data_IF_968212296644
#
_entry.id   IF_968212296644
#
_cell.length_a   1.000
_cell.length_b   1.000
_cell.length_c   1.000
_cell.angle_alpha   90.00
_cell.angle_beta   90.00
_cell.angle_gamma   90.00
#
_symmetry.space_group_name_H-M   'P 1'
#
loop_
_entity.id
_entity.type
_entity.pdbx_description
1 polymer ?
#
# COMPACT_ATOMS: atom_id res chain seq x y z
N UNK A 1 10.29 -62.00 43.81
CA UNK A 1 9.57 -60.99 42.54
C UNK A 1 8.41 -60.57 42.66
N UNK A 2 8.14 -59.38 42.68
CA UNK A 2 7.08 -58.71 42.27
C UNK A 2 7.33 -57.29 43.17
N UNK A 3 7.49 -56.21 41.79
CA UNK A 3 8.05 -54.55 42.14
C UNK A 3 6.56 -54.35 41.50
N UNK A 4 5.79 -53.28 42.31
CA UNK A 4 4.66 -52.82 42.09
C UNK A 4 4.99 -51.24 41.64
N UNK A 5 5.10 -51.10 39.96
CA UNK A 5 5.25 -49.80 39.49
C UNK A 5 4.47 -49.13 40.12
N UNK A 6 4.41 -47.74 40.87
CA UNK A 6 3.22 -46.63 40.60
C UNK A 6 3.34 -45.81 39.75
N UNK A 7 2.30 -45.82 38.91
CA UNK A 7 1.94 -45.26 37.80
C UNK A 7 1.67 -43.44 38.03
N UNK A 8 2.46 -42.62 37.83
CA UNK A 8 2.91 -41.20 37.57
C UNK A 8 1.72 -40.72 36.57
N UNK A 9 0.44 -40.38 37.31
CA UNK A 9 -0.44 -39.88 35.71
C UNK A 9 0.21 -38.36 35.87
N UNK A 10 1.09 -37.95 34.56
CA UNK A 10 1.70 -37.19 34.44
C UNK A 10 0.23 -36.37 33.65
N UNK A 11 -0.38 -35.11 34.44
CA UNK A 11 -1.26 -33.96 33.73
C UNK A 11 -0.11 -33.45 32.15
N UNK A 12 -0.76 -33.93 31.41
CA UNK A 12 -0.53 -33.13 30.04
C UNK A 12 -1.16 -31.57 29.68
N UNK A 13 -0.56 -30.99 30.14
CA UNK A 13 -0.85 -29.17 30.03
C UNK A 13 -0.16 -29.69 28.20
N UNK A 14 -1.96 -29.24 27.29
CA UNK A 14 -1.64 -28.84 26.30
C UNK A 14 -0.51 -27.89 25.85
N UNK A 15 0.52 -28.53 25.00
CA UNK A 15 1.69 -27.19 24.40
C UNK A 15 1.02 -26.19 24.07
N UNK A 16 0.93 -24.80 24.07
CA UNK A 16 0.78 -23.98 23.37
C UNK A 16 1.27 -23.74 21.72
N UNK A 17 0.22 -24.26 21.04
CA UNK A 17 0.52 -24.09 19.81
C UNK A 17 1.44 -23.18 19.44
N UNK A 18 2.50 -23.13 18.58
CA UNK A 18 3.52 -21.92 17.72
C UNK A 18 2.71 -21.16 17.26
N UNK A 19 2.39 -19.60 16.85
CA UNK A 19 1.90 -19.03 16.01
C UNK A 19 2.55 -19.39 15.14
N UNK A 20 3.56 -20.01 14.07
CA UNK A 20 3.36 -20.17 12.86
C UNK A 20 2.58 -21.67 13.00
N UNK A 21 2.47 -22.11 13.54
CA UNK A 21 1.66 -23.50 13.06
C UNK A 21 0.61 -23.41 13.29
N UNK A 22 -0.14 -21.99 13.98
CA UNK A 22 -1.34 -21.58 13.76
C UNK A 22 -2.03 -20.65 12.26
N UNK A 23 -0.63 -20.23 11.77
CA UNK A 23 -0.89 -19.52 10.74
C UNK A 23 -0.79 -20.49 9.11
N UNK A 24 0.18 -21.68 9.24
CA UNK A 24 -0.23 -22.65 8.18
C UNK A 24 -1.27 -23.06 8.49
N UNK A 25 -2.06 -23.77 9.68
CA UNK A 25 -2.96 -24.03 9.68
C UNK A 25 -4.23 -22.85 8.99
N UNK A 26 -4.17 -21.83 9.21
CA UNK A 26 -5.13 -21.03 8.64
C UNK A 26 -4.84 -20.89 6.70
N UNK A 27 -4.03 -20.72 6.32
CA UNK A 27 -3.57 -20.60 5.04
C UNK A 27 -3.80 -21.65 4.62
N UNK A 28 -3.89 -23.08 5.30
CA UNK A 28 -4.09 -24.55 4.40
C UNK A 28 -5.30 -24.15 4.58
N UNK A 29 -6.33 -23.64 5.40
CA UNK A 29 -7.72 -23.64 5.52
C UNK A 29 -8.55 -23.52 4.31
N UNK A 30 -9.19 -24.35 3.47
CA UNK A 30 -10.26 -24.81 2.11
C UNK A 30 -10.53 -23.29 2.43
N UNK A 31 -10.91 -22.51 3.10
CA UNK A 31 -11.76 -20.77 2.65
C UNK A 31 -10.59 -19.79 2.06
N UNK A 32 -9.27 -20.42 3.05
CA UNK A 32 -8.75 -19.15 2.77
C UNK A 32 -7.85 -19.11 1.49
N UNK A 33 -7.28 -20.95 1.06
CA UNK A 33 -6.72 -21.17 0.13
C UNK A 33 -7.57 -20.82 -0.99
N UNK A 34 -9.06 -21.22 -1.34
CA UNK A 34 -10.06 -20.80 -2.12
C UNK A 34 -9.54 -19.50 -2.45
N UNK A 35 -9.65 -18.45 -1.51
CA UNK A 35 -9.34 -16.87 -1.94
C UNK A 35 -8.41 -16.50 -2.95
N UNK A 36 -6.80 -17.29 -2.31
CA UNK A 36 -5.71 -17.50 -2.95
C UNK A 36 -6.07 -17.65 -4.57
N UNK A 37 -6.28 -19.15 -4.53
CA UNK A 37 -6.76 -19.63 -5.39
C UNK A 37 -7.67 -18.85 -6.94
N UNK A 38 -8.55 -17.87 -6.20
CA UNK A 38 -9.34 -16.62 -7.18
C UNK A 38 -8.33 -15.64 -7.59
N UNK A 39 -7.33 -15.28 -6.64
CA UNK A 39 -6.87 -14.02 -7.01
C UNK A 39 -5.49 -14.27 -7.96
N UNK A 40 -4.86 -15.69 -8.00
CA UNK A 40 -3.60 -16.24 -8.69
C UNK A 40 -3.65 -17.00 -9.14
N UNK A 41 -4.95 -17.69 -9.03
CA UNK A 41 -5.08 -19.11 -9.81
C UNK A 41 -4.09 -20.31 -9.74
N UNK A 42 -3.02 -20.56 -10.67
CA UNK A 42 -1.92 -21.70 -10.16
C UNK A 42 -0.67 -21.06 -9.50
N UNK A 43 -0.55 -20.02 -9.41
CA UNK A 43 0.79 -18.84 -8.92
C UNK A 43 0.40 -19.11 -7.08
N UNK A 44 -0.99 -19.53 -6.77
CA UNK A 44 -1.42 -19.40 -5.16
C UNK A 44 -0.69 -20.40 -4.43
N UNK A 45 0.02 -21.60 -4.94
CA UNK A 45 0.82 -22.70 -3.86
C UNK A 45 1.87 -21.91 -3.45
N UNK A 46 2.37 -21.33 -4.55
CA UNK A 46 4.08 -20.43 -4.45
C UNK A 46 4.22 -19.13 -3.53
N UNK A 47 2.68 -18.32 -3.73
CA UNK A 47 2.80 -17.65 -3.01
C UNK A 47 2.62 -17.46 -1.55
N UNK A 48 1.74 -18.22 -1.30
CA UNK A 48 1.03 -18.62 0.20
C UNK A 48 2.94 -19.40 0.69
N UNK A 49 3.43 -20.34 0.04
CA UNK A 49 5.16 -20.72 0.32
C UNK A 49 5.62 -19.56 1.11
N UNK A 50 5.81 -18.51 0.05
CA UNK A 50 6.30 -17.31 0.39
C UNK A 50 5.84 -16.06 1.39
N UNK A 51 4.78 -16.15 1.81
CA UNK A 51 3.72 -15.83 3.13
C UNK A 51 4.70 -16.30 4.50
N UNK A 52 4.54 -17.90 4.25
CA UNK A 52 5.17 -18.73 5.29
C UNK A 52 6.41 -18.54 5.50
N UNK A 53 7.48 -18.44 4.66
CA UNK A 53 8.46 -18.02 5.13
C UNK A 53 8.88 -16.51 5.19
N UNK A 54 8.46 -15.33 5.08
CA UNK A 54 8.13 -14.09 5.70
C UNK A 54 7.91 -13.83 7.26
N UNK A 55 6.50 -14.81 7.56
CA UNK A 55 6.42 -14.96 8.55
C UNK A 55 7.49 -15.77 9.40
N UNK A 56 8.11 -16.79 9.25
CA UNK A 56 9.20 -17.07 10.00
C UNK A 56 10.24 -16.32 9.85
N UNK A 57 10.67 -15.42 8.55
CA UNK A 57 11.95 -14.78 9.11
C UNK A 57 11.64 -13.18 9.97
N UNK A 58 10.93 -12.71 10.14
CA UNK A 58 10.29 -11.87 10.81
C UNK A 58 9.94 -12.36 12.27
N UNK A 59 11.00 -11.68 13.24
CA UNK A 59 10.14 -12.19 14.14
C UNK A 59 8.78 -10.79 14.74
N UNK A 60 9.50 -10.17 14.25
CA UNK A 60 7.66 -8.92 14.36
C UNK A 60 7.04 -9.01 14.41
N UNK A 61 6.51 -9.83 12.83
CA UNK A 61 5.42 -10.48 12.27
C UNK A 61 4.91 -11.58 13.43
N UNK A 62 5.74 -12.47 13.79
CA UNK A 62 5.55 -13.37 14.84
C UNK A 62 4.92 -12.77 15.85
N UNK A 63 4.57 -11.39 16.38
CA UNK A 63 4.09 -10.67 16.96
C UNK A 63 2.50 -11.01 16.80
N UNK A 64 2.27 -10.50 15.33
CA UNK A 64 1.22 -10.12 15.03
C UNK A 64 0.59 -11.23 15.14
N UNK A 65 -1.01 -10.53 15.17
CA UNK A 65 -2.30 -11.78 15.06
C UNK A 65 -2.19 -12.46 13.59
N UNK A 66 -1.67 -13.75 13.56
CA UNK A 66 -1.90 -14.56 12.22
C UNK A 66 -3.15 -14.86 11.24
N UNK A 67 -4.24 -14.31 12.08
CA UNK A 67 -5.30 -13.38 11.03
C UNK A 67 -5.20 -12.41 10.07
N UNK A 68 -4.47 -11.33 11.18
CA UNK A 68 -4.43 -10.16 10.46
C UNK A 68 -3.50 -10.20 9.23
N UNK A 69 -2.51 -11.18 9.50
CA UNK A 69 -1.08 -10.99 8.56
C UNK A 69 -1.72 -11.90 7.52
N UNK A 70 -2.49 -12.84 7.21
CA UNK A 70 -3.53 -13.49 6.14
C UNK A 70 -4.36 -12.38 5.61
N UNK A 71 -4.67 -11.78 6.07
CA UNK A 71 -5.68 -10.45 5.20
C UNK A 71 -4.86 -9.52 4.20
N UNK A 72 -3.34 -8.97 5.41
CA UNK A 72 -3.27 -7.78 4.35
C UNK A 72 -1.75 -8.96 3.40
N UNK A 73 -1.83 -9.85 3.53
CA UNK A 73 -1.19 -11.01 2.38
C UNK A 73 -2.23 -11.20 1.01
N UNK A 74 -3.53 -11.43 1.64
CA UNK A 74 -4.56 -11.60 0.53
C UNK A 74 -4.74 -10.18 -0.36
N UNK A 75 -4.45 -8.97 0.05
CA UNK A 75 -4.14 -8.01 -0.61
C UNK A 75 -3.49 -7.38 -1.79
N UNK A 76 -1.75 -8.06 -1.57
CA UNK A 76 -1.19 -8.17 -2.03
C UNK A 76 -1.36 -9.61 -3.15
N UNK A 77 -2.01 -10.47 -2.98
CA UNK A 77 -2.27 -11.55 -3.55
C UNK A 77 -3.29 -10.91 -4.70
N UNK A 78 -4.09 -10.33 -4.38
CA UNK A 78 -5.71 -9.24 -5.69
C UNK A 78 -4.61 -8.54 -6.71
N UNK A 79 -3.68 -7.98 -6.00
CA UNK A 79 -2.83 -6.77 -7.07
C UNK A 79 -1.73 -7.92 -7.79
N UNK A 80 -1.51 -9.43 -7.56
CA UNK A 80 -0.76 -10.67 -8.30
C UNK A 80 0.31 -9.80 -7.95
N UNK A 81 1.24 -9.42 -6.99
CA UNK A 81 2.51 -9.41 -6.37
C UNK A 81 3.05 -10.12 -5.60
N UNK A 82 4.30 -10.23 -6.28
CA UNK A 82 4.81 -11.37 -5.40
C UNK A 82 5.43 -10.43 -3.71
N UNK A 83 5.35 -11.05 -2.87
CA UNK A 83 5.50 -10.88 -1.43
C UNK A 83 6.98 -11.27 -0.97
N UNK A 84 7.90 -10.53 -1.75
CA UNK A 84 9.76 -11.05 -1.18
C UNK A 84 10.27 -9.64 -1.25
N UNK A 85 10.84 -9.68 -0.14
CA UNK A 85 11.77 -8.61 0.46
C UNK A 85 12.50 -8.00 -0.34
N UNK A 86 13.51 -8.82 -1.35
CA UNK A 86 14.23 -8.71 -2.15
C UNK A 86 14.16 -7.88 -3.65
N UNK A 87 12.74 -8.74 -3.81
CA UNK A 87 12.18 -8.22 -5.37
C UNK A 87 11.54 -6.56 -5.35
N UNK A 88 10.97 -6.40 -4.40
CA UNK A 88 10.86 -4.83 -3.88
C UNK A 88 9.54 -4.60 -4.56
N UNK A 89 8.69 -5.58 -4.78
CA UNK A 89 6.85 -5.31 -5.22
C UNK A 89 6.41 -5.13 -4.53
N UNK A 90 6.39 -5.84 -3.40
CA UNK A 90 5.17 -5.56 -2.09
C UNK A 90 6.13 -6.37 -0.99
N UNK A 91 5.30 -5.45 0.49
CA UNK A 91 6.08 -5.94 1.53
C UNK A 91 4.62 -5.92 2.78
N UNK A 92 4.60 -6.58 3.43
CA UNK A 92 4.07 -6.51 4.74
C UNK A 92 4.75 -6.07 5.51
N UNK A 93 4.33 -5.07 6.92
CA UNK A 93 5.38 -4.34 7.63
C UNK A 93 4.44 -4.64 8.85
N UNK A 94 5.29 -4.78 9.78
CA UNK A 94 4.62 -4.09 11.64
C UNK A 94 4.27 -3.20 11.70
N UNK A 95 3.90 -2.71 12.25
CA UNK A 95 3.62 -1.31 13.12
C UNK A 95 2.94 -1.72 14.47
N UNK A 96 3.93 -0.82 15.59
CA UNK A 96 2.93 -0.49 16.47
C UNK A 96 2.37 0.25 16.94
N UNK A 97 1.01 -0.35 16.94
CA UNK A 97 -0.15 0.99 16.80
C UNK A 97 -0.80 0.77 18.05
N UNK A 98 -1.22 1.73 18.69
CA UNK A 98 -2.31 2.13 19.91
C UNK A 98 -3.33 1.69 19.80
N UNK A 99 -4.16 0.70 20.45
CA UNK A 99 -5.33 -0.19 20.11
C UNK A 99 -5.79 0.17 21.46
N UNK A 100 -7.27 1.15 21.10
CA UNK A 100 -8.35 1.11 22.91
C UNK A 100 -8.80 -0.46 22.95
N UNK A 101 -8.45 -0.87 24.35
CA UNK A 101 -9.19 -2.15 24.24
C UNK A 101 -10.73 -2.31 24.83
N UNK A 102 -11.76 -2.91 24.96
CA UNK A 102 -12.81 -3.31 25.34
C UNK A 102 -12.95 -2.22 25.94
N UNK A 103 -12.28 -2.25 27.39
CA UNK A 103 -12.21 -1.82 28.35
C UNK A 103 -11.58 0.06 28.64
N UNK A 104 -11.61 0.47 27.16
CA UNK A 104 -11.13 1.66 27.11
C UNK A 104 -9.76 2.51 27.36
N UNK A 105 -8.81 1.03 28.06
CA UNK A 105 -7.03 1.09 27.73
C UNK A 105 -6.45 1.04 26.44
N UNK A 106 -5.71 2.43 26.54
CA UNK A 106 -5.12 2.31 25.35
C UNK A 106 -3.49 1.10 25.59
N UNK A 107 -3.68 0.06 24.35
CA UNK A 107 -2.87 -0.75 24.42
C UNK A 107 -1.95 -1.07 23.33
N UNK A 108 -0.39 -1.01 23.20
CA UNK A 108 0.27 -1.47 21.92
C UNK A 108 0.25 -2.72 21.66
N UNK A 109 -0.59 -3.16 20.26
CA UNK A 109 -0.37 -3.94 19.54
C UNK A 109 -0.12 -3.83 18.42
N UNK A 110 1.19 -4.98 18.13
CA UNK A 110 1.94 -5.17 16.55
C UNK A 110 0.67 -5.34 15.84
N UNK A 111 0.61 -4.81 14.76
CA UNK A 111 -0.22 -5.37 13.36
C UNK A 111 0.53 -4.92 11.69
N UNK A 112 -0.11 -5.78 11.29
CA UNK A 112 0.97 -5.95 10.10
C UNK A 112 -0.01 -4.81 9.31
N UNK A 113 0.74 -4.24 8.05
CA UNK A 113 -0.01 -3.35 6.81
C UNK A 113 1.12 -3.56 5.79
N UNK A 114 0.05 -3.85 4.85
CA UNK A 114 0.90 -4.27 3.57
C UNK A 114 0.99 -3.05 2.84
N UNK A 115 1.86 -2.80 1.90
CA UNK A 115 2.71 -1.93 1.59
C UNK A 115 3.04 -1.98 0.43
N UNK A 116 2.84 -1.18 -1.01
CA UNK A 116 3.00 -1.35 -2.25
C UNK A 116 4.80 -1.00 -2.36
N UNK A 117 5.59 -1.78 -2.55
CA UNK A 117 6.78 -1.31 -3.32
C UNK A 117 6.69 -0.68 -4.67
N UNK A 118 7.52 0.24 -4.89
CA UNK A 118 8.31 1.12 -5.91
C UNK A 118 7.85 0.44 -7.44
N UNK A 119 8.80 -1.04 -7.43
CA UNK A 119 8.66 -1.75 -8.53
C UNK A 119 6.99 -2.48 -8.66
N UNK A 120 6.24 -2.47 -7.66
CA UNK A 120 4.64 -2.79 -7.52
C UNK A 120 4.08 -1.76 -8.19
N UNK A 121 4.34 -0.60 -7.94
CA UNK A 121 3.92 0.66 -9.13
C UNK A 121 3.96 0.53 -10.33
N UNK A 122 5.29 0.36 -10.84
CA UNK A 122 6.11 0.50 -11.99
C UNK A 122 5.13 -0.69 -13.00
N UNK A 123 5.09 -2.19 -12.19
CA UNK A 123 4.63 -3.02 -12.55
C UNK A 123 2.79 -3.32 -12.95
N UNK A 124 2.25 -2.52 -11.89
CA UNK A 124 1.09 -1.96 -12.66
C UNK A 124 0.46 -1.40 -13.48
N UNK A 125 1.16 0.05 -13.22
CA UNK A 125 1.70 0.59 -14.52
C UNK A 125 1.75 0.30 -15.98
N UNK A 126 2.87 -0.70 -15.84
CA UNK A 126 2.64 -1.27 -17.45
C UNK A 126 2.02 -2.47 -17.52
N UNK A 127 1.46 -2.98 -16.54
CA UNK A 127 -0.10 -3.84 -17.14
C UNK A 127 -0.63 -3.31 -17.72
N UNK A 128 -1.32 -1.68 -17.34
CA UNK A 128 -2.07 -0.86 -17.96
C UNK A 128 -2.07 -1.17 -19.63
N UNK A 129 -0.52 -1.46 -20.17
CA UNK A 129 -0.07 -0.69 -21.80
C UNK A 129 0.02 -0.02 -22.41
N UNK A 130 -0.44 0.95 -21.57
CA UNK A 130 -0.68 2.55 -21.55
C UNK A 130 0.78 3.22 -21.36
N UNK A 131 1.44 3.08 -20.64
CA UNK A 131 2.95 3.66 -20.74
C UNK A 131 4.47 3.43 -21.80
N UNK A 132 4.67 4.12 -22.59
CA UNK A 132 6.07 4.20 -22.95
C UNK A 132 7.06 3.78 -22.59
N UNK A 133 7.22 4.96 -21.54
CA UNK A 133 8.55 5.62 -20.81
C UNK A 133 8.04 5.34 -18.76
N UNK A 134 8.71 4.62 -18.22
CA UNK A 134 8.51 5.18 -16.80
C UNK A 134 10.17 4.89 -16.45
N UNK A 135 10.55 6.06 -15.81
CA UNK A 135 11.87 6.32 -15.57
C UNK A 135 11.57 6.66 -13.92
N UNK A 136 12.60 6.63 -13.39
CA UNK A 136 12.67 7.19 -11.71
C UNK A 136 13.97 6.89 -11.00
N UNK A 137 14.80 8.09 -10.56
CA UNK A 137 16.18 7.67 -10.22
C UNK A 137 16.75 9.13 -9.43
N UNK A 138 18.01 9.24 -8.41
CA UNK A 138 18.40 9.90 -8.05
C UNK A 138 18.45 11.15 -9.46
N UNK A 139 19.30 12.64 -8.54
CA UNK A 139 19.30 13.23 -9.21
C UNK A 139 21.12 14.29 -8.25
N UNK A 140 21.97 13.66 -8.95
CA UNK A 140 23.69 14.30 -8.91
C UNK A 140 23.70 15.72 -8.62
N UNK A 141 24.29 16.40 -8.09
CA UNK A 141 24.49 18.24 -8.12
C UNK A 141 24.91 17.81 -9.91
N UNK A 142 25.10 19.16 -10.43
CA UNK A 142 25.53 19.38 -11.88
C UNK A 142 24.41 18.83 -13.42
N UNK A 143 23.47 17.86 -12.52
CA UNK A 143 22.63 17.25 -13.81
C UNK A 143 21.75 18.15 -13.69
N UNK A 144 21.28 18.68 -12.93
CA UNK A 144 19.78 20.11 -12.96
C UNK A 144 20.32 21.28 -13.89
N UNK A 145 19.70 21.51 -15.03
CA UNK A 145 20.19 22.77 -15.62
C UNK A 145 18.84 24.07 -15.58
N UNK A 146 17.82 23.59 -16.21
CA UNK A 146 16.34 24.17 -16.45
C UNK A 146 15.28 23.26 -15.91
N UNK A 147 14.42 24.53 -14.88
CA UNK A 147 12.93 24.15 -14.72
C UNK A 147 12.07 25.46 -15.34
N UNK A 148 11.39 25.00 -16.14
CA UNK A 148 10.67 25.66 -16.80
C UNK A 148 9.31 25.78 -16.06
N UNK A 149 9.53 26.62 -15.09
CA UNK A 149 8.16 27.02 -14.36
C UNK A 149 6.38 26.85 -15.25
N UNK A 150 6.32 27.01 -16.55
CA UNK A 150 5.42 27.52 -17.03
C UNK A 150 5.46 25.91 -17.81
N UNK A 151 5.57 25.64 -18.36
CA UNK A 151 5.56 23.92 -19.08
C UNK A 151 5.42 22.82 -18.01
N UNK A 152 6.57 23.14 -16.65
CA UNK A 152 6.83 21.80 -15.85
C UNK A 152 8.14 20.90 -16.57
N UNK A 153 8.81 21.32 -17.45
CA UNK A 153 9.87 20.35 -17.83
C UNK A 153 10.67 20.86 -17.46
N UNK A 154 11.75 19.42 -17.22
CA UNK A 154 12.83 19.80 -15.89
C UNK A 154 13.61 19.02 -16.80
N UNK A 155 14.82 19.81 -17.45
CA UNK A 155 16.07 19.08 -17.93
C UNK A 155 16.97 18.40 -17.24
N UNK A 156 17.32 17.51 -17.42
CA UNK A 156 18.36 16.79 -16.71
C UNK A 156 20.07 16.34 -17.73
N UNK A 157 19.89 17.79 -18.33
CA UNK A 157 21.11 17.27 -19.68
C UNK A 157 22.37 18.16 -19.18
N UNK A 158 22.52 17.87 -17.61
CA UNK A 158 23.54 18.85 -16.91
C UNK A 158 24.58 17.30 -16.87
N UNK A 159 26.05 17.67 -16.88
CA UNK A 159 27.46 16.90 -16.78
C UNK A 159 27.24 16.42 -15.12
N UNK A 160 27.38 14.89 -13.81
CA UNK A 160 27.39 15.08 -12.78
C UNK A 160 28.60 15.85 -12.44
N UNK A 161 28.82 16.91 -11.49
CA UNK A 161 30.08 17.64 -11.19
C UNK A 161 30.06 16.78 -9.56
N UNK A 162 29.59 15.99 -9.12
CA UNK A 162 29.81 15.57 -7.79
C UNK A 162 28.74 14.38 -7.23
N UNK A 163 29.17 13.52 -6.32
CA UNK A 163 28.16 12.68 -5.90
C UNK A 163 27.31 13.19 -4.98
N UNK A 164 27.30 14.11 -4.55
CA UNK A 164 26.26 14.48 -3.71
C UNK A 164 24.87 14.06 -4.37
N UNK A 165 24.00 14.05 -4.00
CA UNK A 165 22.56 13.74 -4.57
C UNK A 165 21.68 15.23 -3.92
N UNK A 166 20.98 15.71 -4.86
CA UNK A 166 20.37 17.44 -4.74
C UNK A 166 18.66 16.89 -4.60
N UNK A 167 18.58 16.13 -5.45
CA UNK A 167 17.00 15.52 -5.15
C UNK A 167 16.64 14.33 -5.83
N UNK A 168 15.38 13.45 -6.08
CA UNK A 168 15.09 12.75 -6.93
C UNK A 168 14.14 13.06 -7.98
N UNK A 169 13.87 12.39 -9.57
CA UNK A 169 13.11 12.72 -9.80
C UNK A 169 12.68 11.45 -10.58
N UNK A 170 10.98 11.78 -10.97
CA UNK A 170 9.99 10.23 -11.50
C UNK A 170 9.96 11.01 -13.12
N UNK A 171 9.84 10.26 -14.40
CA UNK A 171 9.40 10.67 -15.59
C UNK A 171 8.52 9.88 -16.22
N UNK A 172 7.37 9.67 -16.31
CA UNK A 172 6.62 8.62 -17.53
C UNK A 172 6.23 9.57 -19.29
N UNK A 173 6.15 8.36 -19.67
CA UNK A 173 5.42 8.97 -21.28
C UNK A 173 4.66 7.98 -21.57
N UNK A 174 2.97 8.62 -21.91
CA UNK A 174 2.57 8.01 -22.36
C UNK A 174 2.57 7.41 -23.95
N UNK A 175 1.39 6.27 -24.32
CA UNK A 175 1.65 5.95 -25.55
C UNK A 175 0.77 6.98 -26.68
N UNK A 176 0.04 7.96 -25.87
CA UNK A 176 -0.65 8.97 -26.70
C UNK A 176 0.39 10.64 -26.74
N UNK A 177 1.61 10.33 -26.56
CA UNK A 177 2.63 11.45 -26.48
C UNK A 177 2.22 12.32 -25.03
N UNK A 178 1.33 11.96 -24.25
CA UNK A 178 1.57 12.58 -22.75
C UNK A 178 2.61 12.26 -21.97
N UNK A 179 3.36 13.15 -21.64
CA UNK A 179 4.51 13.50 -20.80
C UNK A 179 4.38 14.04 -19.46
N UNK A 180 5.29 13.34 -18.26
CA UNK A 180 5.05 14.64 -17.17
C UNK A 180 6.62 13.81 -16.29
N UNK A 181 7.32 15.30 -15.81
CA UNK A 181 8.33 14.67 -15.16
C UNK A 181 8.05 15.54 -13.82
N UNK A 182 7.94 14.81 -12.31
CA UNK A 182 8.31 15.06 -10.89
C UNK A 182 9.57 15.58 -10.62
N UNK A 183 10.18 16.26 -9.92
CA UNK A 183 10.86 16.37 -9.60
C UNK A 183 11.12 16.51 -7.51
N UNK A 184 11.64 15.97 -6.57
CA UNK A 184 11.50 16.35 -5.68
C UNK A 184 13.15 16.66 -4.98
N UNK A 185 13.60 18.11 -4.62
CA UNK A 185 14.53 18.04 -4.05
C UNK A 185 14.81 17.26 -2.37
N UNK A 186 16.36 16.82 -1.93
CA UNK A 186 16.21 16.22 -0.83
C UNK A 186 15.50 16.69 -0.19
N UNK A 187 15.57 18.25 0.42
CA UNK A 187 14.63 18.87 1.67
C UNK A 187 13.60 18.49 1.55
N UNK A 188 12.79 18.92 0.48
CA UNK A 188 11.33 18.38 -0.08
C UNK A 188 10.98 17.13 0.16
N UNK A 189 11.80 16.07 -0.26
CA UNK A 189 11.88 14.62 0.57
C UNK A 189 11.67 14.26 1.94
N UNK A 190 12.56 14.87 2.93
CA UNK A 190 12.64 14.82 3.86
C UNK A 190 11.62 15.61 4.98
N UNK A 191 11.46 16.63 4.24
CA UNK A 191 9.85 17.23 4.88
C UNK A 191 8.68 16.11 4.23
N UNK A 192 8.67 15.44 3.21
CA UNK A 192 7.71 14.55 3.04
C UNK A 192 7.74 13.20 4.16
N UNK A 193 8.73 12.81 4.38
CA UNK A 193 8.88 11.91 5.30
C UNK A 193 8.96 11.89 6.24
N UNK A 194 9.20 13.14 7.02
CA UNK A 194 8.88 13.75 8.28
C UNK A 194 6.86 13.84 8.57
N UNK A 195 6.37 14.34 7.28
CA UNK A 195 4.75 14.53 7.65
C UNK A 195 4.06 13.40 7.77
N UNK A 196 4.60 12.21 6.60
CA UNK A 196 3.96 11.15 6.37
C UNK A 196 4.10 9.79 6.98
N UNK A 197 5.10 10.01 7.34
CA UNK A 197 5.73 8.48 8.31
C UNK A 197 5.75 8.17 9.21
N UNK A 198 4.78 7.24 9.35
CA UNK A 198 4.43 6.65 10.65
C UNK A 198 5.47 6.00 11.47
N UNK A 199 6.60 5.59 10.67
CA UNK A 199 7.53 4.77 10.97
C UNK A 199 9.13 5.41 12.09
N UNK A 200 8.90 7.15 11.68
CA UNK A 200 9.82 8.02 12.04
C UNK A 200 9.67 8.05 13.60
N UNK A 201 10.24 8.42 14.58
CA UNK A 201 10.32 8.85 16.03
C UNK A 201 10.06 10.45 15.53
N UNK A 202 9.08 10.96 16.17
CA UNK A 202 9.16 12.52 16.90
C UNK A 202 9.70 13.39 16.37
N UNK A 203 11.01 12.93 17.50
CA UNK A 203 12.16 13.32 17.83
C UNK A 203 13.10 13.99 16.01
N UNK A 204 12.77 13.05 15.07
CA UNK A 204 13.89 13.19 14.01
C UNK A 204 13.32 14.46 13.31
N UNK A 205 14.42 14.97 13.12
CA UNK A 205 14.82 16.25 12.21
C UNK A 205 15.34 16.39 10.93
N UNK A 206 14.45 16.98 10.01
CA UNK A 206 15.11 17.33 8.43
C UNK A 206 15.83 17.20 8.23
N UNK A 207 17.15 18.04 9.65
CA UNK A 207 18.66 17.43 8.78
C UNK A 207 19.29 16.15 8.95
N UNK A 208 18.47 15.24 9.75
CA UNK A 208 18.89 13.71 9.95
C UNK A 208 18.54 13.03 8.93
N UNK A 209 17.56 13.50 8.46
CA UNK A 209 16.63 12.94 7.03
C UNK A 209 17.53 13.09 5.72
N UNK A 210 17.76 14.28 5.77
CA UNK A 210 18.77 15.17 4.33
C UNK A 210 20.01 14.35 4.67
N UNK A 211 20.64 14.60 5.91
CA UNK A 211 22.01 13.59 5.78
C UNK A 211 22.12 11.91 5.60
N UNK A 212 20.92 11.49 5.65
CA UNK A 212 20.98 9.95 4.72
C UNK A 212 20.78 10.32 3.76
N UNK A 213 20.24 11.12 2.70
CA UNK A 213 21.01 11.50 1.24
C UNK A 213 22.23 11.67 0.69
N UNK A 214 22.98 11.88 1.92
CA UNK A 214 24.61 11.83 1.38
C UNK A 214 25.00 10.49 1.42
N UNK A 215 23.94 9.32 2.37
CA UNK A 215 24.88 8.09 2.40
C UNK A 215 24.63 7.58 1.36
N UNK A 216 25.56 6.32 0.91
CA UNK A 216 25.34 5.39 -0.30
C UNK A 216 24.35 4.35 -0.16
N UNK A 217 23.51 3.92 -0.85
CA UNK A 217 22.70 3.03 -0.93
C UNK A 217 22.86 1.99 -0.29
N UNK A 218 22.51 2.12 0.76
CA UNK A 218 22.74 0.95 1.64
C UNK A 218 22.09 -0.50 1.63
N UNK A 219 22.70 -1.37 0.46
CA UNK A 219 21.09 -2.73 0.90
C UNK A 219 21.17 -3.44 1.52
N UNK A 220 22.21 -3.53 2.66
CA UNK A 220 21.91 -4.27 3.70
C UNK A 220 21.75 -3.93 5.23
N UNK A 221 21.13 -2.37 5.02
CA UNK A 221 20.22 -1.78 6.59
C UNK A 221 19.32 -2.64 6.94
N UNK A 222 19.86 -3.29 8.72
CA UNK A 222 18.66 -4.09 8.72
C UNK A 222 17.24 -3.16 9.46
N UNK A 223 17.41 -1.85 9.72
CA UNK A 223 16.24 -0.59 9.82
C UNK A 223 15.57 -0.84 8.07
N UNK A 224 14.28 -1.24 8.45
CA UNK A 224 13.46 -0.62 7.35
C UNK A 224 12.76 0.61 7.44
N UNK A 225 12.19 0.82 6.13
CA UNK A 225 11.67 2.69 6.12
C UNK A 225 12.74 3.24 6.10
N UNK A 226 12.47 4.30 5.91
CA UNK A 226 13.13 5.54 5.67
C UNK A 226 14.66 5.43 6.29
N UNK A 227 15.10 5.11 7.37
CA UNK A 227 15.82 5.19 8.27
C UNK A 227 16.81 3.97 7.90
N UNK A 228 16.13 3.34 7.06
CA UNK A 228 17.35 2.14 6.35
C UNK A 228 17.84 1.97 5.15
N UNK A 229 16.60 2.56 4.37
CA UNK A 229 16.55 2.84 3.12
C UNK A 229 15.93 3.97 2.26
N UNK A 230 16.30 5.25 2.68
CA UNK A 230 16.02 6.65 2.28
C UNK A 230 15.79 6.74 0.88
N UNK A 231 16.95 6.02 -0.43
CA UNK A 231 16.83 6.33 -1.48
C UNK A 231 15.57 5.68 -2.11
N UNK A 232 15.28 4.10 -1.71
CA UNK A 232 14.49 3.85 -2.32
C UNK A 232 12.82 4.33 -1.83
N UNK A 233 13.27 4.94 -0.72
CA UNK A 233 11.60 5.45 0.00
C UNK A 233 11.85 6.70 -0.76
N UNK A 234 12.18 7.73 -1.19
CA UNK A 234 12.47 8.57 -2.33
C UNK A 234 11.87 8.36 -3.44
N UNK A 235 12.71 7.18 -4.49
CA UNK A 235 11.92 6.89 -5.08
C UNK A 235 10.87 6.31 -5.48
N UNK A 236 9.95 5.42 -4.32
CA UNK A 236 9.06 5.06 -4.28
C UNK A 236 8.01 6.25 -4.42
N UNK A 237 8.06 7.39 -4.02
CA UNK A 237 7.43 8.72 -3.18
C UNK A 237 6.82 9.15 -4.55
N UNK A 238 8.23 9.54 -5.16
CA UNK A 238 8.11 10.66 -6.48
C UNK A 238 7.45 9.55 -7.55
N UNK A 239 7.84 8.58 -7.47
CA UNK A 239 6.60 7.31 -8.45
C UNK A 239 5.23 7.58 -7.90
N UNK A 240 4.85 7.41 -7.11
CA UNK A 240 3.56 7.20 -6.23
C UNK A 240 2.99 8.37 -6.23
N UNK A 241 3.53 9.62 -6.31
CA UNK A 241 3.26 10.85 -6.28
C UNK A 241 2.98 11.20 -8.08
N UNK A 242 4.07 11.04 -8.81
CA UNK A 242 4.13 11.19 -9.97
C UNK A 242 2.33 10.53 -10.86
N UNK A 243 2.71 9.08 -10.48
CA UNK A 243 1.33 8.00 -11.10
C UNK A 243 0.19 8.63 -10.70
N UNK A 244 -0.19 8.90 -9.09
CA UNK A 244 -1.59 8.90 -8.53
C UNK A 244 -2.08 10.42 -9.08
N UNK A 245 -1.18 11.28 -9.43
CA UNK A 245 -1.94 12.56 -9.82
C UNK A 245 -2.14 12.39 -11.14
N UNK A 246 -1.24 11.87 -12.16
CA UNK A 246 -1.23 11.93 -13.42
C UNK A 246 -0.94 10.80 -14.50
N UNK A 247 -1.03 9.65 -13.72
CA UNK A 247 -1.00 8.46 -13.95
C UNK A 247 -2.53 7.58 -14.72
N UNK A 248 -2.19 7.16 -15.73
CA UNK A 248 -3.13 6.51 -16.13
C UNK A 248 -3.21 5.33 -15.04
N UNK A 249 -4.54 5.12 -14.51
CA UNK A 249 -4.55 4.54 -13.29
C UNK A 249 -5.61 3.14 -13.37
N UNK A 250 -5.15 1.66 -13.46
CA UNK A 250 -6.10 1.02 -13.20
C UNK A 250 -6.60 1.05 -12.27
N UNK A 251 -8.10 0.39 -11.98
CA UNK A 251 -8.90 -0.14 -10.93
C UNK A 251 -8.01 -0.65 -9.83
N UNK A 252 -7.27 -2.01 -10.15
CA UNK A 252 -6.11 -2.73 -9.36
C UNK A 252 -5.54 -0.97 -9.03
N UNK A 253 -4.98 -0.34 -9.52
CA UNK A 253 -3.76 0.42 -8.83
C UNK A 253 -4.38 1.68 -8.19
N UNK A 254 -5.69 2.09 -8.31
CA UNK A 254 -6.45 2.93 -7.78
C UNK A 254 -7.02 2.62 -6.13
N UNK A 255 -6.81 1.26 -6.20
CA UNK A 255 -7.43 0.13 -4.68
C UNK A 255 -6.37 0.11 -4.14
N UNK A 256 -4.86 -0.14 -4.92
CA UNK A 256 -3.60 -0.42 -3.97
C UNK A 256 -3.24 0.92 -3.68
N UNK A 257 -3.35 2.06 -4.18
CA UNK A 257 -2.99 4.44 -3.73
C UNK A 257 -3.52 4.11 -2.26
N UNK A 258 -5.39 3.63 -2.63
CA UNK A 258 -5.86 3.73 -1.38
C UNK A 258 -5.59 3.09 0.06
N UNK A 259 -5.32 1.22 -0.48
CA UNK A 259 -5.00 0.63 0.66
C UNK A 259 -3.66 0.77 1.17
N UNK A 260 -2.10 1.61 0.38
CA UNK A 260 -1.20 1.63 0.84
C UNK A 260 -1.29 2.96 1.77
N UNK A 261 -2.27 3.91 1.55
CA UNK A 261 -2.95 5.15 1.81
C UNK A 261 -3.41 5.24 3.53
N UNK A 262 -3.83 3.76 3.63
CA UNK A 262 -4.82 3.68 5.29
C UNK A 262 -3.12 3.47 5.65
N UNK A 263 -1.84 3.23 5.31
CA UNK A 263 -0.86 2.89 6.26
C UNK A 263 -0.39 4.58 7.07
N UNK A 264 -1.11 5.48 5.84
CA UNK A 264 -0.12 6.93 6.31
C UNK A 264 -2.04 7.89 6.25
N UNK A 265 -2.11 8.15 7.47
CA UNK A 265 -3.59 8.72 8.14
C UNK A 265 -3.90 9.86 7.36
N UNK A 266 -3.48 10.54 7.09
CA UNK A 266 -3.51 12.19 6.91
C UNK A 266 -3.77 12.30 5.27
N UNK A 267 -4.04 11.42 4.09
CA UNK A 267 -3.82 11.56 3.07
C UNK A 267 -5.37 11.58 2.45
N UNK A 268 -6.37 10.84 3.63
CA UNK A 268 -7.71 11.09 3.21
C UNK A 268 -8.34 12.75 3.38
N UNK A 269 -8.37 13.40 4.17
CA UNK A 269 -9.03 14.64 4.60
C UNK A 269 -8.39 15.95 3.18
N UNK A 270 -6.89 15.29 2.97
CA UNK A 270 -6.28 16.83 2.00
C UNK A 270 -6.99 16.20 0.48
N UNK A 271 -6.89 14.95 0.08
CA UNK A 271 -7.49 15.06 -1.24
C UNK A 271 -9.22 14.75 -1.54
N UNK A 272 -10.04 14.88 -0.40
CA UNK A 272 -11.35 14.81 0.09
C UNK A 272 -11.29 16.51 -0.45
N UNK A 273 -10.80 17.26 0.76
CA UNK A 273 -10.58 18.89 0.28
C UNK A 273 -10.01 19.50 -0.84
N UNK A 274 -9.56 18.69 -1.61
CA UNK A 274 -9.15 19.28 -2.74
C UNK A 274 -10.32 19.43 -4.27
N UNK A 275 -10.82 17.91 -4.20
CA UNK A 275 -11.15 17.54 -5.19
C UNK A 275 -12.72 17.26 -4.82
N UNK A 276 -13.27 17.57 -3.93
CA UNK A 276 -14.85 16.80 -3.63
C UNK A 276 -15.87 18.12 -3.83
N UNK A 277 -16.17 17.83 -5.11
CA UNK A 277 -17.64 18.53 -5.21
C UNK A 277 -18.88 17.54 -4.48
N UNK A 278 -18.59 18.45 -3.03
CA UNK A 278 -19.64 18.01 -2.26
C UNK A 278 -20.95 18.19 -2.43
N UNK A 279 -22.12 17.47 -3.19
CA UNK A 279 -23.36 18.13 -3.18
C UNK A 279 -24.11 16.92 -2.10
N UNK A 280 -23.88 17.72 -0.71
CA UNK A 280 -24.60 16.96 0.56
C UNK A 280 -25.88 16.82 -0.22
N UNK A 281 -25.87 15.19 -0.36
CA UNK A 281 -27.66 15.18 -0.41
C UNK A 281 -28.05 14.66 1.34
N UNK A 282 -28.54 15.46 2.12
CA UNK A 282 -29.19 14.92 3.11
C UNK A 282 -30.48 13.74 2.60
N UNK A 283 -30.03 12.14 3.02
CA UNK A 283 -31.04 11.06 2.99
C UNK A 283 -31.34 11.28 4.30
N UNK A 284 -32.85 11.96 4.88
CA UNK A 284 -33.65 12.31 5.62
C UNK A 284 -35.25 12.62 5.12
N UNK A 285 -35.24 12.95 4.40
CA UNK A 285 -36.82 12.99 3.60
C UNK A 285 -36.91 12.00 2.62
N UNK A 286 -37.05 10.82 2.46
CA UNK A 286 -37.90 9.62 1.77
C UNK A 286 -39.11 9.79 2.62
N UNK A 287 -40.06 9.96 2.31
CA UNK A 287 -41.19 9.76 3.00
C UNK A 287 -42.14 8.43 2.38
N UNK A 288 -42.00 7.35 2.32
CA UNK A 288 -42.93 5.99 2.01
C UNK A 288 -44.15 6.43 2.29
N UNK A 289 -44.79 6.21 1.05
CA UNK A 289 -46.08 6.39 0.81
C UNK A 289 -46.39 4.51 0.55
N UNK A 290 -46.49 4.26 1.54
CA UNK A 290 -47.84 2.90 1.88
C UNK A 290 -48.51 2.85 0.37
N UNK A 291 -48.36 1.91 -0.19
CA UNK A 291 -49.68 1.77 -1.63
C UNK A 291 -49.85 0.03 -1.29
N UNK A 292 -50.93 -0.11 -0.45
CA UNK A 292 -51.53 -1.50 -0.55
C UNK A 292 -52.96 -1.23 -0.49
N UNK A 293 -53.90 -1.96 -1.87
CA UNK A 293 -55.19 -2.39 -2.05
C UNK A 293 -56.39 -1.47 -2.77
N UNK A 294 -56.46 -2.17 -4.33
CA UNK A 294 -58.18 -1.64 -4.24
C UNK A 294 -57.87 -0.36 -5.43
N UNK A 295 -58.60 -0.32 -6.85
CA UNK A 295 -59.67 -1.23 -7.44
C UNK A 295 -59.23 -0.65 -8.64
N UNK A 296 -59.41 -1.49 -9.89
CA UNK A 296 -59.75 -1.76 -11.05
C UNK A 296 -60.95 -0.59 -11.63
N UNK A 297 -59.93 -0.38 -12.50
CA UNK A 297 -61.18 -0.32 -14.37
C UNK A 297 -60.14 0.23 -15.56
N UNK A 298 -60.79 -0.52 -16.70
CA UNK A 298 -59.71 -0.27 -18.14
C UNK A 298 -60.23 1.15 -18.79
N UNK A 299 -59.78 1.28 -19.12
CA UNK A 299 -60.76 2.75 -20.75
C UNK A 299 -59.45 2.37 -21.72
N UNK A 300 -60.14 2.74 -22.93
CA UNK A 300 -59.41 2.74 -24.30
C UNK A 300 -58.89 3.60 -25.17
N UNK A 301 -57.69 3.43 -26.34
CA UNK A 301 -57.31 4.20 -26.55
C UNK A 301 -58.07 5.18 -27.45
N UNK A 302 -57.35 6.52 -27.80
CA UNK A 302 -57.92 7.12 -28.82
C UNK A 302 -57.33 9.02 -28.44
N UNK A 303 -56.67 9.66 -29.22
CA UNK A 303 -56.78 9.62 -30.56
C UNK A 303 -55.38 10.95 -31.10
N UNK A 304 -54.72 10.49 -31.97
CA UNK A 304 -53.15 11.35 -32.22
C UNK A 304 -53.94 12.73 -33.36
N UNK A 305 -53.70 13.76 -32.69
CA UNK A 305 -53.63 15.18 -33.46
C UNK A 305 -52.34 15.90 -33.72
N UNK A 306 -51.48 15.79 -35.00
CA UNK A 306 -51.26 17.03 -35.70
C UNK A 306 -51.18 18.14 -36.46
N UNK A 307 -50.87 19.22 -36.00
CA UNK A 307 -50.92 20.13 -36.14
C UNK A 307 -50.71 21.85 -35.46
N UNK A 308 -50.17 22.63 -36.06
CA UNK A 308 -49.30 23.06 -36.56
C UNK A 308 -47.95 23.69 -36.43
#
# INVERSE_FOLDING_TARGET
>A
MTQQAVKGTGSNVPAQTKKIDVLKNMLNAPSVMEQFQNALSKSAPTFVASVIDLYNGDSNLQMCEPKAVVMEALKAAVLKLPINKALGYAFIIPFNNSVKDEKGNWTKKMMPTFQMGYKGYIQLAMRTGQYKTINADVVYEGELRKVNKLTGEIAFDGEKTSDKVVGYFCYFELMNGFSKTLYMTVEQMADHAKRYSKGLKKETTVESLMNLANLPVATDSKTVGWMGNFHGMAVKTVIRNLLSKYGYLSVEMQEAIQNDTEGDTDVRDSLVEKNGNIQTFEISDTHYEDVTEAENQPKSPEEVDPGY
#
